data_IF_090065136334
#
_entry.id   IF_090065136334
#
_cell.length_a   1.000
_cell.length_b   1.000
_cell.length_c   1.000
_cell.angle_alpha   90.00
_cell.angle_beta   90.00
_cell.angle_gamma   90.00
#
_symmetry.space_group_name_H-M   'P 1'
#
loop_
_entity.id
_entity.type
_entity.pdbx_description
1 polymer ?
#
# COMPACT_ATOMS: atom_id res chain seq x y z
N UNK A 1 -12.85 27.78 5.98
CA UNK A 1 -12.43 27.32 7.06
C UNK A 1 -13.37 26.68 8.03
N UNK A 2 -15.00 26.63 7.25
CA UNK A 2 -15.49 25.12 7.72
C UNK A 2 -14.76 23.64 7.99
N UNK A 3 -14.06 23.62 6.80
CA UNK A 3 -13.57 22.26 6.13
C UNK A 3 -12.44 21.71 6.84
N UNK A 4 -11.56 22.33 7.16
CA UNK A 4 -9.95 21.59 8.38
C UNK A 4 -10.26 21.23 9.40
N UNK A 5 -11.72 21.95 10.19
CA UNK A 5 -12.30 21.29 11.38
C UNK A 5 -12.66 19.99 11.34
N UNK A 6 -13.94 20.10 10.32
CA UNK A 6 -14.84 18.88 10.02
C UNK A 6 -13.82 17.77 9.84
N UNK A 7 -12.74 17.54 9.23
CA UNK A 7 -12.18 16.84 8.66
C UNK A 7 -11.04 16.37 9.31
N UNK A 8 -10.26 16.99 10.52
CA UNK A 8 -9.58 16.75 11.58
C UNK A 8 -10.73 15.45 12.57
N UNK A 9 -11.89 16.02 12.76
CA UNK A 9 -12.59 15.31 13.17
C UNK A 9 -12.93 14.23 12.91
N UNK A 10 -12.83 13.67 11.42
CA UNK A 10 -12.66 12.48 10.80
C UNK A 10 -12.05 11.34 11.15
N UNK A 11 -10.31 11.58 11.07
CA UNK A 11 -9.28 11.07 11.30
C UNK A 11 -8.92 10.77 12.83
N UNK A 12 -9.86 11.73 13.77
CA UNK A 12 -9.63 11.83 15.42
C UNK A 12 -10.83 9.71 14.88
N UNK A 13 -12.37 10.20 14.63
CA UNK A 13 -13.32 9.07 14.72
C UNK A 13 -12.92 8.12 14.23
N UNK A 14 -11.84 7.92 13.18
CA UNK A 14 -11.50 6.72 13.20
C UNK A 14 -10.31 6.14 14.09
N UNK A 15 -9.28 7.04 14.38
CA UNK A 15 -8.39 6.21 15.04
C UNK A 15 -9.18 6.10 16.36
N UNK A 16 -10.41 6.66 16.96
CA UNK A 16 -11.05 6.48 18.05
C UNK A 16 -12.04 4.72 17.78
N UNK A 17 -12.20 5.08 16.64
CA UNK A 17 -13.16 3.67 16.45
C UNK A 17 -12.20 2.60 16.16
N UNK A 18 -11.06 2.92 15.90
CA UNK A 18 -10.16 1.35 15.50
C UNK A 18 -9.15 0.95 17.12
N UNK A 19 -9.46 1.83 17.62
CA UNK A 19 -9.13 1.93 19.69
C UNK A 19 -10.22 0.88 20.17
N UNK A 20 -11.65 1.59 19.89
CA UNK A 20 -12.33 0.76 20.28
C UNK A 20 -12.58 -0.75 20.30
N UNK A 21 -12.54 -1.08 18.71
CA UNK A 21 -12.27 -2.34 18.02
C UNK A 21 -11.56 -3.09 18.95
N UNK A 22 -10.44 -2.35 19.03
CA UNK A 22 -9.04 -3.29 19.24
C UNK A 22 -9.15 -3.74 21.37
N UNK A 23 -9.57 -2.30 21.53
CA UNK A 23 -10.09 -2.44 22.82
C UNK A 23 -10.93 -3.79 23.70
N UNK A 24 -12.18 -3.81 23.10
CA UNK A 24 -13.48 -4.38 22.62
C UNK A 24 -12.90 -6.05 23.00
N UNK A 25 -12.43 -5.94 21.83
CA UNK A 25 -11.33 -7.47 21.10
C UNK A 25 -10.26 -8.11 22.61
N UNK A 26 -9.84 -6.86 23.07
CA UNK A 26 -8.73 -7.48 23.88
C UNK A 26 -7.16 -7.52 22.77
N UNK A 27 -7.59 -6.80 22.35
CA UNK A 27 -5.77 -6.77 21.47
C UNK A 27 -5.06 -6.49 22.43
N UNK A 28 -3.83 -6.98 22.57
CA UNK A 28 -2.86 -6.46 23.50
C UNK A 28 -1.68 -6.35 22.92
N UNK A 29 -1.35 -4.97 22.49
CA UNK A 29 0.00 -4.46 22.00
C UNK A 29 0.41 -3.75 23.41
N UNK A 30 2.03 -3.38 23.36
CA UNK A 30 2.61 -2.51 24.25
C UNK A 30 2.03 -1.22 24.17
N UNK A 31 1.56 -0.12 25.55
CA UNK A 31 1.40 1.05 25.83
C UNK A 31 -0.15 1.11 25.24
N UNK A 32 -1.27 0.49 25.74
CA UNK A 32 -2.85 1.00 25.47
C UNK A 32 -3.09 2.37 26.00
N UNK A 33 -2.70 3.38 24.98
CA UNK A 33 -3.24 4.89 25.05
C UNK A 33 -4.81 4.76 26.21
N UNK A 34 -4.54 6.15 26.71
CA UNK A 34 -6.05 6.77 27.40
C UNK A 34 -7.25 7.11 26.52
N UNK A 35 -8.31 6.14 26.22
CA UNK A 35 -9.09 6.63 25.26
C UNK A 35 -9.68 7.92 25.36
N UNK A 36 -9.66 8.91 26.53
CA UNK A 36 -9.42 10.21 26.81
C UNK A 36 -8.52 10.96 25.90
N UNK A 37 -7.65 10.93 25.99
CA UNK A 37 -6.37 10.94 25.44
C UNK A 37 -5.54 10.27 24.21
N UNK A 38 -5.74 10.31 23.54
CA UNK A 38 -5.41 9.36 22.14
C UNK A 38 -3.82 10.47 21.74
N UNK A 39 -2.80 9.13 21.37
CA UNK A 39 -1.65 10.23 20.65
C UNK A 39 -1.72 10.98 19.54
N UNK A 40 -0.64 11.65 18.70
CA UNK A 40 -0.77 11.66 16.93
C UNK A 40 -1.01 10.65 16.91
N UNK A 41 -1.42 10.47 15.76
CA UNK A 41 -1.78 9.48 15.00
C UNK A 41 -0.03 9.35 14.34
N UNK A 42 0.63 9.58 13.79
CA UNK A 42 2.07 9.54 13.65
C UNK A 42 2.69 8.56 14.26
N UNK A 43 2.21 9.20 15.82
CA UNK A 43 2.97 8.15 16.88
C UNK A 43 2.15 6.97 17.43
N UNK A 44 1.00 7.16 16.72
CA UNK A 44 -0.34 6.00 17.27
C UNK A 44 0.52 4.18 16.84
N UNK A 45 1.50 3.80 17.34
CA UNK A 45 2.38 2.90 16.78
C UNK A 45 0.90 1.38 17.17
N UNK A 46 0.56 1.47 17.95
CA UNK A 46 -0.66 0.69 18.44
C UNK A 46 -1.04 0.59 17.65
N UNK A 47 -2.03 1.40 16.36
CA UNK A 47 -2.99 1.42 15.27
C UNK A 47 -1.95 1.00 14.14
N UNK A 48 -0.83 1.42 14.25
CA UNK A 48 -0.08 0.40 13.01
C UNK A 48 0.47 -0.96 13.10
N UNK A 49 0.63 -0.94 14.10
CA UNK A 49 0.82 -2.69 14.36
C UNK A 49 -0.53 -3.68 14.40
N UNK A 50 -1.14 -3.34 15.81
CA UNK A 50 -2.23 -3.99 16.24
C UNK A 50 -2.62 -5.22 15.12
N UNK A 51 -3.41 -4.54 14.29
CA UNK A 51 -4.43 -5.56 12.77
C UNK A 51 -3.75 -6.74 12.68
N UNK A 52 -1.97 -6.39 12.83
CA UNK A 52 -1.26 -7.41 11.60
C UNK A 52 -1.08 -8.50 12.60
N UNK A 53 -1.38 -8.23 13.88
CA UNK A 53 -0.58 -9.56 15.14
C UNK A 53 -1.78 -10.51 14.95
N UNK A 54 -2.96 -10.62 14.44
CA UNK A 54 -4.31 -10.93 14.67
C UNK A 54 -4.33 -12.40 13.99
N UNK A 55 -4.80 -13.48 14.27
CA UNK A 55 -5.15 -14.55 13.62
C UNK A 55 -5.68 -14.76 12.81
N UNK A 56 -5.40 -15.33 11.32
CA UNK A 56 -6.46 -15.07 9.88
C UNK A 56 -8.14 -15.09 10.45
N UNK A 57 -9.27 -15.77 11.30
CA UNK A 57 -10.11 -16.01 11.65
C UNK A 57 -10.90 -14.76 11.72
N UNK A 58 -9.97 -14.45 13.08
CA UNK A 58 -10.59 -13.40 14.38
C UNK A 58 -10.03 -12.21 13.39
N UNK A 59 -9.13 -11.72 12.91
CA UNK A 59 -8.10 -11.12 12.48
C UNK A 59 -9.24 -10.54 10.98
N UNK A 60 -9.51 -11.60 10.11
CA UNK A 60 -10.62 -10.73 9.39
C UNK A 60 -11.55 -9.97 9.54
N UNK A 61 -12.69 -10.23 10.33
CA UNK A 61 -13.70 -9.66 10.83
C UNK A 61 -13.19 -8.62 11.48
N UNK A 62 -12.22 -8.56 12.33
CA UNK A 62 -12.02 -7.14 13.20
C UNK A 62 -11.32 -6.55 12.02
N UNK A 63 -10.28 -6.86 10.96
CA UNK A 63 -9.89 -5.65 10.10
C UNK A 63 -11.08 -5.13 9.38
N UNK A 64 -12.06 -5.92 8.82
CA UNK A 64 -13.30 -5.49 7.90
C UNK A 64 -14.00 -4.48 8.60
N UNK A 65 -14.49 -4.82 10.20
CA UNK A 65 -15.13 -3.86 10.77
C UNK A 65 -14.31 -2.46 11.28
N UNK A 66 -12.92 -2.47 11.46
CA UNK A 66 -11.85 -1.26 11.12
C UNK A 66 -11.90 -0.22 10.01
N UNK A 67 -12.13 -1.08 8.98
CA UNK A 67 -11.88 -0.25 7.69
C UNK A 67 -13.51 0.51 6.99
N UNK A 68 -14.25 -0.41 8.22
CA UNK A 68 -16.33 0.04 7.65
C UNK A 68 -16.38 1.04 7.99
N UNK A 69 -15.74 2.25 8.68
CA UNK A 69 -15.79 3.62 8.72
C UNK A 69 -15.32 4.38 7.20
N UNK A 70 -14.27 3.99 6.48
CA UNK A 70 -12.98 4.83 5.91
C UNK A 70 -13.94 4.58 4.66
N UNK A 71 -13.80 5.21 4.01
CA UNK A 71 -14.56 5.96 1.94
C UNK A 71 -13.90 4.23 1.64
N UNK A 72 -14.50 3.57 1.08
CA UNK A 72 -14.54 2.12 0.24
C UNK A 72 -13.81 0.78 0.90
N UNK A 73 -13.79 1.12 2.47
CA UNK A 73 -13.21 0.46 3.39
C UNK A 73 -13.17 -1.26 3.28
N UNK A 74 -15.03 -1.72 2.71
CA UNK A 74 -14.96 -2.80 2.57
C UNK A 74 -14.13 -3.21 1.29
N UNK A 75 -13.56 -2.40 0.40
CA UNK A 75 -12.77 -3.03 -0.71
C UNK A 75 -11.42 -2.85 -0.63
N UNK A 76 -10.90 -2.60 0.51
CA UNK A 76 -9.49 -2.22 0.94
C UNK A 76 -9.55 -3.46 2.08
N UNK A 77 -10.38 -3.98 2.75
CA UNK A 77 -10.27 -4.95 3.45
C UNK A 77 -10.47 -6.40 2.88
N UNK A 78 -11.00 -6.27 1.52
CA UNK A 78 -11.16 -7.70 0.72
C UNK A 78 -9.45 -7.68 -0.07
N UNK A 79 -9.28 -6.74 -0.07
CA UNK A 79 -7.51 -6.51 -0.47
C UNK A 79 -6.73 -7.19 0.51
N UNK A 80 -6.98 -6.57 1.36
CA UNK A 80 -6.11 -6.74 2.63
C UNK A 80 -5.82 -8.36 2.88
N UNK A 81 -7.16 -9.08 2.83
CA UNK A 81 -7.44 -10.05 3.20
C UNK A 81 -7.14 -11.31 1.82
N UNK A 82 -7.15 -10.56 0.68
CA UNK A 82 -6.42 -11.45 -0.55
C UNK A 82 -4.96 -11.01 -0.02
N UNK A 83 -4.81 -10.55 0.02
CA UNK A 83 -2.79 -10.34 0.59
C UNK A 83 -2.40 -11.13 1.37
N UNK A 84 -3.32 -11.54 2.74
CA UNK A 84 -3.24 -12.33 3.47
C UNK A 84 -2.88 -13.63 3.14
N UNK A 85 -3.81 -13.66 2.06
CA UNK A 85 -4.38 -15.12 2.30
C UNK A 85 -3.94 -15.50 0.78
N UNK A 86 -2.83 -15.45 0.09
CA UNK A 86 -1.83 -15.29 -0.99
C UNK A 86 -0.59 -15.48 -0.68
N UNK A 87 -0.33 -16.28 -0.98
CA UNK A 87 0.84 -17.08 -0.71
C UNK A 87 2.06 -16.41 -1.79
N UNK A 88 3.39 -16.43 -1.02
CA UNK A 88 4.86 -15.91 -2.40
C UNK A 88 4.55 -16.78 -2.65
N UNK A 89 5.10 -16.74 -3.90
CA UNK A 89 5.60 -17.72 -5.08
C UNK A 89 6.78 -17.12 -6.03
N UNK A 90 7.66 -18.17 -6.59
CA UNK A 90 8.65 -17.76 -7.13
C UNK A 90 8.30 -17.38 -8.26
N UNK A 91 8.31 -16.19 -8.85
CA UNK A 91 7.92 -15.78 -10.39
C UNK A 91 9.16 -16.05 -11.21
N UNK A 92 9.11 -16.41 -12.30
CA UNK A 92 10.26 -16.87 -13.18
C UNK A 92 10.46 -15.25 -13.64
N UNK A 93 11.55 -15.23 -14.50
CA UNK A 93 12.12 -14.19 -14.40
C UNK A 93 11.95 -13.35 -15.94
N UNK A 94 11.05 -14.25 -16.56
CA UNK A 94 9.90 -13.59 -18.08
C UNK A 94 8.51 -13.29 -17.39
N UNK A 95 8.14 -14.10 -16.32
CA UNK A 95 7.03 -13.61 -15.74
C UNK A 95 7.14 -12.31 -14.59
N UNK A 96 8.04 -12.17 -14.52
CA UNK A 96 8.61 -10.87 -13.77
C UNK A 96 8.40 -9.65 -15.02
N UNK A 97 9.52 -9.95 -16.21
CA UNK A 97 9.09 -9.29 -17.23
C UNK A 97 8.21 -8.26 -17.27
N UNK A 98 7.74 -9.54 -17.87
CA UNK A 98 6.04 -9.45 -18.41
C UNK A 98 4.65 -8.59 -17.79
N UNK A 99 5.09 -8.73 -16.29
CA UNK A 99 4.67 -7.82 -14.99
C UNK A 99 4.57 -6.68 -15.33
N UNK A 100 6.10 -6.28 -15.20
CA UNK A 100 6.72 -5.26 -15.35
C UNK A 100 6.34 -4.30 -16.43
N UNK A 101 6.31 -4.80 -17.58
CA UNK A 101 6.20 -4.48 -18.95
C UNK A 101 4.31 -3.60 -19.40
N UNK A 102 3.72 -4.67 -18.55
CA UNK A 102 2.62 -4.49 -18.36
C UNK A 102 1.61 -3.44 -17.44
N UNK A 103 2.69 -2.94 -16.33
CA UNK A 103 2.56 -1.81 -15.26
C UNK A 103 2.89 -0.76 -16.34
N UNK A 104 4.31 -0.38 -16.94
CA UNK A 104 4.54 0.77 -17.35
C UNK A 104 3.73 1.10 -18.75
N UNK A 105 2.99 0.30 -19.48
CA UNK A 105 2.32 0.09 -20.67
C UNK A 105 1.00 0.40 -19.89
N UNK A 106 0.21 0.03 -18.51
CA UNK A 106 -0.87 0.60 -18.11
C UNK A 106 -0.45 1.97 -17.59
N UNK A 107 0.50 2.51 -17.37
CA UNK A 107 1.08 3.89 -16.24
C UNK A 107 0.57 4.93 -17.26
N UNK A 108 1.84 4.33 -18.54
CA UNK A 108 2.12 5.32 -19.51
C UNK A 108 0.65 5.72 -20.16
N UNK A 109 -0.27 4.68 -20.66
CA UNK A 109 -1.84 4.88 -20.84
C UNK A 109 -2.46 5.91 -20.36
N UNK A 110 -1.99 6.13 -18.91
CA UNK A 110 -2.94 7.14 -18.25
C UNK A 110 -1.99 8.74 -18.22
N UNK A 111 -1.17 8.63 -19.42
CA UNK A 111 -0.26 10.13 -19.28
C UNK A 111 0.87 10.06 -17.96
N UNK A 112 1.04 9.28 -17.03
CA UNK A 112 2.04 9.24 -16.12
C UNK A 112 2.83 8.94 -16.24
N UNK A 113 3.93 10.11 -16.09
CA UNK A 113 5.43 9.38 -16.48
C UNK A 113 5.74 8.32 -15.65
N UNK A 114 7.00 7.58 -16.33
CA UNK A 114 7.52 6.60 -16.41
C UNK A 114 7.84 5.76 -17.61
N UNK A 115 9.27 4.93 -17.35
CA UNK A 115 9.91 4.16 -18.26
C UNK A 115 9.37 3.80 -19.69
N UNK A 116 9.79 3.26 -20.83
CA UNK A 116 9.59 2.42 -22.00
C UNK A 116 9.04 1.33 -21.77
N UNK A 117 8.07 0.59 -21.74
CA UNK A 117 7.69 -0.32 -22.21
C UNK A 117 8.70 -1.56 -22.59
N UNK A 118 9.09 -0.92 -24.01
CA UNK A 118 9.85 -1.71 -24.72
C UNK A 118 11.67 -1.50 -24.10
N UNK A 119 12.00 -1.10 -23.01
CA UNK A 119 13.16 -0.92 -23.05
C UNK A 119 14.09 -2.23 -22.31
N UNK A 120 15.09 -2.53 -22.77
CA UNK A 120 15.52 -3.67 -22.01
C UNK A 120 15.67 -3.55 -20.82
N UNK A 121 15.49 -4.70 -20.08
CA UNK A 121 15.22 -4.77 -18.38
C UNK A 121 16.52 -5.80 -18.22
N UNK A 122 17.54 -5.21 -17.02
CA UNK A 122 18.69 -6.28 -16.48
C UNK A 122 18.14 -6.87 -15.27
N UNK A 123 18.82 -8.31 -15.19
CA UNK A 123 18.09 -8.76 -13.61
C UNK A 123 19.40 -8.83 -12.90
N UNK A 124 18.90 -8.83 -11.87
CA UNK A 124 19.86 -9.16 -10.78
C UNK A 124 19.60 -10.14 -9.49
N UNK A 125 20.09 -10.46 -8.56
CA UNK A 125 20.37 -11.05 -7.56
C UNK A 125 21.26 -10.99 -6.45
N UNK A 126 21.09 -11.42 -5.68
CA UNK A 126 22.11 -11.43 -4.38
C UNK A 126 23.92 -11.73 -4.53
N UNK A 127 23.44 -12.74 -5.84
CA UNK A 127 24.97 -13.20 -5.86
C UNK A 127 25.98 -12.31 -7.03
N UNK A 128 24.75 -11.45 -8.03
CA UNK A 128 25.34 -10.21 -8.68
C UNK A 128 25.13 -8.73 -7.78
N UNK A 129 24.67 -8.51 -7.29
CA UNK A 129 25.01 -7.30 -6.70
C UNK A 129 23.53 -7.10 -5.26
N UNK A 130 24.48 -6.86 -4.35
CA UNK A 130 23.75 -6.50 -3.19
C UNK A 130 22.42 -5.42 -3.23
N UNK A 131 21.29 -5.79 -2.32
CA UNK A 131 20.14 -4.86 -2.51
C UNK A 131 20.48 -3.34 -2.48
N UNK A 132 21.06 -2.72 -1.34
CA UNK A 132 21.76 -1.64 -1.04
C UNK A 132 22.55 -1.13 -1.99
N UNK A 133 23.22 -1.57 -2.94
CA UNK A 133 24.08 -1.23 -3.79
C UNK A 133 23.42 -1.15 -4.93
N UNK A 134 22.26 -2.05 -5.43
CA UNK A 134 21.45 -2.28 -6.47
C UNK A 134 20.13 -1.07 -6.40
N UNK A 135 20.04 -0.33 -5.14
CA UNK A 135 18.86 0.45 -4.57
C UNK A 135 19.59 1.68 -4.46
N UNK A 136 20.87 1.76 -4.27
CA UNK A 136 21.57 3.57 -4.03
C UNK A 136 20.99 4.46 -4.43
N UNK A 137 21.15 4.19 -6.10
CA UNK A 137 21.02 5.60 -6.93
C UNK A 137 19.43 5.13 -7.78
N UNK A 138 18.87 4.44 -7.53
CA UNK A 138 17.90 4.01 -8.22
C UNK A 138 16.46 4.25 -7.62
N UNK A 139 15.18 4.06 -8.54
CA UNK A 139 13.93 4.80 -7.92
C UNK A 139 13.00 3.58 -8.63
N UNK A 140 11.46 3.69 -7.76
CA UNK A 140 11.08 2.73 -8.38
C UNK A 140 10.60 2.78 -9.74
N UNK A 141 10.69 2.39 -11.00
CA UNK A 141 9.82 3.06 -12.11
C UNK A 141 8.32 3.67 -12.70
N UNK A 142 7.58 3.17 -11.15
CA UNK A 142 6.02 3.56 -10.51
C UNK A 142 6.37 5.11 -9.82
N UNK A 143 7.18 5.67 -9.64
CA UNK A 143 7.86 6.71 -8.16
C UNK A 143 6.31 8.15 -9.29
N UNK A 144 6.53 7.95 -10.18
CA UNK A 144 5.26 9.34 -10.51
C UNK A 144 3.89 8.58 -9.97
N UNK A 145 3.73 7.70 -10.40
CA UNK A 145 2.44 7.12 -10.26
C UNK A 145 2.03 7.17 -8.45
N UNK A 146 3.27 6.59 -7.95
CA UNK A 146 2.86 6.86 -6.27
C UNK A 146 2.63 8.30 -5.84
N UNK A 147 3.52 9.34 -6.27
CA UNK A 147 3.08 10.25 -6.20
C UNK A 147 2.05 11.24 -6.37
N UNK A 148 1.37 10.58 -7.36
CA UNK A 148 -0.15 10.97 -8.16
C UNK A 148 -1.13 10.09 -7.05
N UNK A 149 -0.67 9.37 -5.92
CA UNK A 149 -2.24 8.50 -5.95
C UNK A 149 -2.94 9.28 -4.97
N UNK A 150 -2.44 10.08 -3.95
CA UNK A 150 -3.37 10.84 -3.04
C UNK A 150 -4.03 12.06 -3.35
N UNK A 151 -3.71 12.56 -5.01
CA UNK A 151 -4.67 13.29 -6.13
C UNK A 151 -5.62 12.79 -6.59
N UNK A 152 -5.59 11.09 -7.12
CA UNK A 152 -6.39 10.47 -7.52
C UNK A 152 -7.61 10.25 -6.43
N UNK A 153 -7.37 9.62 -5.19
CA UNK A 153 -7.71 10.19 -4.15
C UNK A 153 -8.81 10.84 -3.84
N UNK A 154 -8.21 12.31 -3.63
CA UNK A 154 -8.84 13.24 -3.63
C UNK A 154 -9.99 13.15 -5.27
N UNK A 155 -9.35 13.62 -5.94
CA UNK A 155 -10.37 13.76 -7.35
C UNK A 155 -11.78 12.71 -6.99
N UNK A 156 -11.10 11.74 -6.76
CA UNK A 156 -12.58 10.54 -6.52
C UNK A 156 -13.95 11.16 -5.30
N UNK A 157 -12.97 11.51 -4.12
CA UNK A 157 -13.64 11.24 -3.25
C UNK A 157 -13.78 12.71 -2.27
N UNK A 158 -13.14 13.50 -2.81
CA UNK A 158 -12.82 14.83 -2.02
C UNK A 158 -11.53 14.69 -1.14
N UNK A 159 -11.36 15.44 -0.26
CA UNK A 159 -10.50 15.58 0.74
C UNK A 159 -10.63 14.39 2.05
N UNK A 160 -11.67 14.23 1.94
CA UNK A 160 -12.06 12.75 3.02
C UNK A 160 -11.73 11.63 2.18
N UNK A 161 -11.64 11.46 1.22
CA UNK A 161 -10.38 10.65 -0.04
C UNK A 161 -9.10 10.57 0.29
N UNK A 162 -8.52 11.72 0.23
CA UNK A 162 -7.29 11.86 0.29
C UNK A 162 -6.97 12.16 2.12
N UNK A 163 -7.48 12.24 2.63
CA UNK A 163 -7.39 11.71 4.12
C UNK A 163 -7.34 10.39 4.33
N UNK A 164 -8.51 9.44 4.06
CA UNK A 164 -8.18 8.39 4.18
C UNK A 164 -7.13 7.28 3.52
N UNK A 165 -6.54 8.36 2.54
CA UNK A 165 -5.32 7.45 1.74
C UNK A 165 -3.72 7.92 2.98
N UNK A 166 -3.73 8.74 3.65
CA UNK A 166 -2.62 9.34 4.38
C UNK A 166 -3.03 8.57 5.87
N UNK A 167 -4.39 8.67 6.29
CA UNK A 167 -4.95 7.94 7.79
C UNK A 167 -4.32 5.96 7.31
N UNK A 168 -4.37 5.83 6.35
CA UNK A 168 -3.99 4.11 5.95
C UNK A 168 -2.59 4.11 5.49
N UNK A 169 -1.55 5.09 5.14
CA UNK A 169 -0.59 4.99 4.12
C UNK A 169 0.78 3.96 5.63
N UNK A 170 0.98 4.62 6.63
CA UNK A 170 1.94 4.02 7.59
C UNK A 170 0.74 2.08 8.18
N UNK A 171 -0.10 2.69 8.52
CA UNK A 171 -0.53 0.88 8.81
C UNK A 171 -0.64 -0.32 7.85
N UNK A 172 -0.78 0.58 6.44
CA UNK A 172 -0.86 -0.47 5.16
C UNK A 172 0.76 -0.63 4.52
N UNK A 173 1.62 0.35 5.11
CA UNK A 173 3.17 0.22 5.06
C UNK A 173 3.19 -1.30 5.90
N UNK A 174 3.04 -1.09 7.57
CA UNK A 174 3.31 -2.02 8.27
C UNK A 174 3.04 -3.49 8.24
N UNK A 175 1.51 -3.61 7.38
CA UNK A 175 1.10 -5.30 6.51
C UNK A 175 2.48 -5.99 5.77
N UNK A 176 2.94 -5.36 5.34
CA UNK A 176 4.09 -5.69 4.58
C UNK A 176 5.78 -5.50 4.73
N UNK A 177 5.93 -3.93 5.18
CA UNK A 177 6.85 -3.39 4.86
C UNK A 177 7.23 -3.23 3.42
N UNK A 178 6.34 -3.39 2.28
CA UNK A 178 6.24 -2.82 1.04
C UNK A 178 5.27 -1.94 0.47
N UNK A 179 5.86 -0.66 -0.63
CA UNK A 179 5.12 -0.12 -0.89
C UNK A 179 4.05 0.07 -1.89
N UNK A 180 4.73 -1.36 -2.38
CA UNK A 180 3.23 -1.89 -3.63
C UNK A 180 2.36 -2.37 -3.35
N UNK A 181 2.19 -3.54 -2.34
CA UNK A 181 1.59 -3.88 -1.78
C UNK A 181 0.61 -3.06 -0.99
N UNK A 182 1.33 -1.63 -0.30
CA UNK A 182 0.28 -0.59 0.62
C UNK A 182 -0.64 -0.02 -0.10
N UNK A 183 -0.22 0.43 -1.59
CA UNK A 183 -0.36 1.12 -2.63
C UNK A 183 -1.63 0.64 -3.80
N UNK A 184 -1.90 -0.52 -3.65
CA UNK A 184 -2.71 -1.91 -4.29
C UNK A 184 -3.29 -1.65 -3.40
N UNK A 185 -3.02 -1.67 -1.95
CA UNK A 185 -4.69 -2.00 -1.10
C UNK A 185 -5.34 -0.98 -0.87
N UNK A 186 -4.92 0.36 -0.97
CA UNK A 186 -5.25 1.65 -1.35
C UNK A 186 -6.00 1.66 -2.27
N UNK A 187 -5.44 1.47 -3.71
CA UNK A 187 -6.18 1.66 -5.03
C UNK A 187 -7.56 1.72 -4.99
N UNK A 188 -8.90 1.36 -3.82
CA UNK A 188 -9.86 1.33 -3.78
C UNK A 188 -10.57 2.59 -3.46
N UNK A 189 -9.21 3.94 -3.67
CA UNK A 189 -9.62 4.85 -2.77
C UNK A 189 -9.15 5.94 -4.50
N UNK A 190 -8.43 5.63 -4.95
CA UNK A 190 -8.22 6.25 -6.06
C UNK A 190 -8.60 5.83 -7.38
N UNK A 191 -9.68 5.32 -7.40
CA UNK A 191 -10.17 4.79 -8.92
C UNK A 191 -11.42 3.67 -9.02
N UNK A 192 -12.54 4.21 -9.53
CA UNK A 192 -13.24 3.04 -9.84
C UNK A 192 -13.01 1.44 -10.62
N UNK A 193 -14.38 0.43 -10.47
CA UNK A 193 -14.25 -0.42 -10.96
C UNK A 193 -13.84 -1.10 -11.69
N UNK A 194 -14.54 0.13 -12.67
CA UNK A 194 -14.23 0.01 -14.46
C UNK A 194 -13.06 0.32 -14.84
N UNK A 195 -12.11 1.12 -14.41
CA UNK A 195 -10.81 1.78 -14.42
C UNK A 195 -9.62 0.78 -14.40
N UNK A 196 -8.63 0.79 -15.21
CA UNK A 196 -7.82 -0.36 -15.22
C UNK A 196 -6.76 0.11 -13.89
N UNK A 197 -6.39 -1.35 -13.02
CA UNK A 197 -6.01 -1.02 -11.95
C UNK A 197 -4.05 -1.33 -11.97
N UNK A 198 -3.69 0.52 -11.54
CA UNK A 198 -2.74 0.59 -11.93
C UNK A 198 -1.49 0.20 -11.03
N UNK A 199 -1.39 -0.09 -9.94
CA UNK A 199 -0.96 -0.88 -8.71
C UNK A 199 -0.65 -2.30 -8.52
N UNK A 200 -1.69 -3.28 -9.08
CA UNK A 200 -1.53 -4.06 -9.12
C UNK A 200 0.01 -5.32 -9.95
N UNK A 201 0.28 -4.38 -11.18
CA UNK A 201 1.13 -5.09 -12.00
C UNK A 201 2.75 -4.93 -10.22
N UNK A 202 2.86 -3.98 -10.04
CA UNK A 202 3.75 -3.88 -8.50
C UNK A 202 3.63 -5.01 -7.16
N UNK A 203 2.24 -5.14 -7.15
CA UNK A 203 1.79 -6.04 -5.90
C UNK A 203 2.43 -7.03 -6.29
N UNK A 204 1.96 -8.02 -8.06
CA UNK A 204 2.19 -9.04 -8.14
C UNK A 204 3.69 -9.77 -8.45
N UNK A 205 4.33 -8.41 -8.30
CA UNK A 205 5.98 -8.62 -8.93
C UNK A 205 6.76 -8.95 -7.40
N UNK A 206 5.91 -8.06 -6.40
CA UNK A 206 6.07 -8.38 -5.01
C UNK A 206 5.58 -9.54 -4.29
N UNK A 207 4.82 -9.97 -4.49
CA UNK A 207 4.43 -11.23 -4.12
C UNK A 207 5.29 -12.75 -4.91
N UNK A 208 5.73 -12.35 -6.47
CA UNK A 208 6.53 -13.10 -7.18
C UNK A 208 7.94 -12.87 -6.90
N UNK A 209 8.45 -12.22 -5.70
CA UNK A 209 10.10 -11.92 -5.37
C UNK A 209 10.29 -10.91 -6.08
N UNK A 210 10.21 -9.86 -6.46
CA UNK A 210 11.26 -9.20 -7.77
C UNK A 210 10.49 -7.94 -6.82
N UNK A 211 11.56 -6.61 -7.11
CA UNK A 211 11.25 -5.76 -6.95
C UNK A 211 11.60 -4.60 -8.44
N UNK A 212 11.26 -3.74 -8.90
CA UNK A 212 11.80 -3.34 -10.05
C UNK A 212 12.47 -1.96 -9.68
N UNK A 213 13.57 -1.54 -10.20
CA UNK A 213 14.29 0.00 -10.27
C UNK A 213 14.11 0.46 -11.42
N UNK A 214 14.75 1.75 -11.29
CA UNK A 214 14.86 2.36 -12.65
C UNK A 214 16.23 3.54 -12.08
N UNK A 215 17.55 3.11 -12.53
CA UNK A 215 18.73 3.84 -12.46
C UNK A 215 19.11 4.62 -13.92
N UNK A 216 20.62 5.25 -13.65
CA UNK A 216 20.50 5.83 -14.91
C UNK A 216 20.67 5.01 -16.24
N UNK A 217 21.28 3.69 -15.86
CA UNK A 217 21.77 2.41 -17.08
C UNK A 217 20.32 1.90 -17.13
N UNK A 218 19.24 2.09 -16.93
CA UNK A 218 18.04 1.86 -17.43
C UNK A 218 17.43 0.91 -16.67
N UNK A 219 16.26 0.17 -16.97
CA UNK A 219 15.31 -0.79 -15.81
C UNK A 219 15.82 -2.04 -15.76
N UNK A 220 15.69 -2.42 -14.22
CA UNK A 220 16.02 -3.37 -14.12
C UNK A 220 15.47 -3.99 -13.11
N UNK A 221 15.54 -5.67 -12.81
CA UNK A 221 14.37 -6.06 -11.57
C UNK A 221 15.49 -6.93 -10.82
N UNK A 222 14.82 -6.97 -9.47
CA UNK A 222 16.02 -7.28 -8.32
C UNK A 222 15.31 -8.43 -7.77
N UNK A 223 15.47 -9.82 -7.52
CA UNK A 223 15.25 -10.62 -7.25
C UNK A 223 15.80 -10.83 -5.10
N UNK A 224 14.62 -10.93 -4.88
CA UNK A 224 14.40 -11.15 -3.05
C UNK A 224 15.05 -12.59 -3.28
N UNK A 225 15.51 -13.51 -2.14
CA UNK A 225 16.12 -14.74 -1.88
C UNK A 225 14.83 -15.48 -0.93
#
# INVERSE_FOLDING_TARGET
MADQNELTAAVEQWQHHWHAILDREKVELENRPDPASLPPFDEDFRLHFALWTLDAERGARIRREAFGLLPCGELIADRVERHLRTPSHSMDGREAEAALRDGLRLVKAQGIDAPDDADSIRFFDASTVSYLEAFQEADTPFEALRDGLSGLAERRSGTLGQKAFFFLSEPLYRLASNYAVSEWVRWPLCSCDSEPDLTEPAWRLSIGGWVPGWDADGLFLYRFP
#
